data_IF_990760410481
#
_entry.id   IF_990760410481
#
_cell.length_a   1.000
_cell.length_b   1.000
_cell.length_c   1.000
_cell.angle_alpha   90.00
_cell.angle_beta   90.00
_cell.angle_gamma   90.00
#
_symmetry.space_group_name_H-M   'P 1'
#
loop_
_entity.id
_entity.type
_entity.pdbx_description
1 polymer ?
#
# COMPACT_ATOMS: atom_id res chain seq x y z
N UNK A 1 14.65 -4.12 -6.22
CA UNK A 1 14.71 -4.47 -4.80
C UNK A 1 14.51 -2.92 -4.05
N UNK A 2 13.91 -3.01 -3.63
CA UNK A 2 14.18 -1.26 -2.69
C UNK A 2 14.68 -1.55 -1.39
N UNK A 3 15.65 -0.48 -1.32
CA UNK A 3 16.93 -0.89 -0.14
C UNK A 3 16.16 0.15 0.97
N UNK A 4 16.44 -0.18 2.11
CA UNK A 4 15.72 0.69 3.65
C UNK A 4 16.94 1.71 3.48
N UNK A 5 16.35 3.33 3.60
CA UNK A 5 17.37 4.46 3.51
C UNK A 5 17.57 4.64 2.10
N UNK A 6 17.10 4.26 1.45
CA UNK A 6 17.28 4.89 -0.02
C UNK A 6 16.08 5.36 -0.58
N UNK A 7 15.97 6.36 -0.95
CA UNK A 7 14.62 6.94 -1.51
C UNK A 7 13.58 5.70 -2.87
N UNK A 8 12.54 5.92 -2.08
CA UNK A 8 11.38 5.23 -3.25
C UNK A 8 11.09 5.77 -4.44
N UNK A 9 10.61 4.89 -5.56
CA UNK A 9 9.89 5.18 -6.91
C UNK A 9 9.13 6.56 -6.65
N UNK A 10 8.85 7.38 -7.39
CA UNK A 10 7.93 8.19 -7.31
C UNK A 10 6.78 7.41 -7.57
N UNK A 11 5.67 7.92 -7.13
CA UNK A 11 3.96 7.24 -6.63
C UNK A 11 3.17 8.73 -7.01
N UNK A 12 2.61 8.87 -7.89
CA UNK A 12 1.83 9.96 -8.45
C UNK A 12 0.28 9.18 -9.11
N UNK A 13 -0.57 9.03 -8.23
CA UNK A 13 -1.77 8.43 -8.43
C UNK A 13 -2.90 9.15 -8.07
N UNK A 14 -4.08 9.37 -8.83
CA UNK A 14 -5.61 10.56 -9.02
C UNK A 14 -5.88 9.21 -7.97
N UNK A 15 -6.94 9.91 -6.77
CA UNK A 15 -7.32 9.54 -6.06
C UNK A 15 -9.15 9.69 -6.01
N UNK A 16 -9.71 8.72 -5.22
CA UNK A 16 -11.31 8.99 -5.71
C UNK A 16 -11.74 10.22 -4.62
N UNK A 17 -11.11 10.83 -3.51
CA UNK A 17 -12.18 11.52 -3.00
C UNK A 17 -11.19 12.59 -2.53
N UNK A 18 -9.79 12.74 -2.48
CA UNK A 18 -8.70 13.21 -2.14
C UNK A 18 -7.60 14.19 -2.91
N UNK A 19 -8.37 14.43 -4.12
CA UNK A 19 -7.28 14.50 -5.27
C UNK A 19 -6.42 13.92 -5.72
N UNK A 20 -5.06 14.09 -6.38
CA UNK A 20 -3.88 13.01 -6.88
C UNK A 20 -3.24 13.00 -5.82
N UNK A 21 -2.65 11.86 -5.33
CA UNK A 21 -1.90 11.89 -4.56
C UNK A 21 0.02 11.54 -4.90
N UNK A 22 0.68 12.15 -4.64
CA UNK A 22 2.08 12.09 -4.71
C UNK A 22 2.71 11.86 -2.98
N UNK A 23 3.65 11.11 -3.62
CA UNK A 23 4.04 10.51 -2.45
C UNK A 23 5.36 11.40 -1.38
N UNK A 24 5.92 12.41 -2.66
CA UNK A 24 6.70 13.95 -1.79
C UNK A 24 6.21 14.94 -1.79
N UNK A 25 4.89 15.31 -2.15
CA UNK A 25 3.84 16.24 -1.77
C UNK A 25 3.04 15.55 -0.53
N UNK A 26 2.87 14.54 -0.44
CA UNK A 26 2.06 13.85 0.83
C UNK A 26 2.70 13.42 2.11
N UNK A 27 4.04 13.98 2.52
CA UNK A 27 4.46 13.22 2.92
C UNK A 27 4.14 13.70 4.38
N UNK A 28 4.21 12.30 5.52
CA UNK A 28 3.07 12.67 6.88
C UNK A 28 4.20 13.14 7.65
N UNK A 29 3.97 13.25 9.00
CA UNK A 29 4.79 13.41 10.28
C UNK A 29 5.45 12.66 10.09
N UNK A 30 5.44 11.44 10.24
CA UNK A 30 6.30 10.15 10.74
C UNK A 30 6.52 9.20 9.86
N UNK A 31 5.34 8.68 8.77
CA UNK A 31 5.65 7.84 8.12
C UNK A 31 4.46 7.91 7.08
N UNK A 32 4.48 7.46 5.59
CA UNK A 32 3.49 7.59 5.09
C UNK A 32 3.50 5.68 5.11
N UNK A 33 2.16 5.49 4.81
CA UNK A 33 2.15 3.58 4.86
C UNK A 33 1.19 3.52 3.32
N UNK A 34 1.84 3.02 2.47
CA UNK A 34 1.72 2.65 1.30
C UNK A 34 1.04 1.38 1.34
N UNK A 35 0.01 1.26 0.47
CA UNK A 35 -0.94 0.02 0.99
C UNK A 35 -1.65 -0.58 -1.17
N UNK A 36 -0.69 -1.66 -1.15
CA UNK A 36 -0.82 -2.02 -2.90
C UNK A 36 -2.26 -3.40 -2.77
N UNK A 37 -2.62 -3.12 -3.65
CA UNK A 37 -3.35 -4.43 -3.36
C UNK A 37 -4.30 -4.77 -4.78
N UNK A 38 -4.67 -5.90 -4.90
CA UNK A 38 -4.51 -6.07 -6.32
C UNK A 38 -5.96 -5.67 -7.02
N UNK A 39 -7.05 -5.28 -6.31
CA UNK A 39 -7.73 -5.09 -7.10
C UNK A 39 -9.59 -5.46 -6.20
N UNK A 40 -10.94 -5.14 -7.17
CA UNK A 40 -12.03 -5.64 -6.78
C UNK A 40 -12.28 -6.57 -6.36
N UNK A 41 -11.47 -7.44 -7.24
CA UNK A 41 -11.73 -9.05 -7.64
C UNK A 41 -11.09 -9.80 -6.61
N UNK A 42 -10.43 -9.55 -5.76
CA UNK A 42 -10.09 -9.81 -4.93
C UNK A 42 -10.53 -9.92 -3.36
N UNK A 43 -11.57 -10.94 -2.86
CA UNK A 43 -12.07 -10.66 -1.73
C UNK A 43 -10.92 -10.72 -0.48
N UNK A 44 -9.97 -11.03 -0.29
CA UNK A 44 -8.87 -11.20 0.93
C UNK A 44 -8.42 -9.57 0.77
N UNK A 45 -8.17 -9.00 -0.38
CA UNK A 45 -8.33 -8.03 -0.47
C UNK A 45 -8.96 -6.57 -0.11
N UNK A 46 -10.48 -6.87 0.26
CA UNK A 46 -11.50 -6.25 1.08
C UNK A 46 -11.09 -6.52 2.31
N UNK A 47 -11.02 -7.78 2.78
CA UNK A 47 -11.39 -7.81 4.48
C UNK A 47 -9.49 -6.96 4.90
N UNK A 48 -8.57 -6.85 4.35
CA UNK A 48 -7.31 -6.74 4.64
C UNK A 48 -7.57 -5.16 4.72
N UNK A 49 -8.45 -4.12 3.59
CA UNK A 49 -8.22 -3.51 3.70
C UNK A 49 -9.39 -2.80 4.91
N UNK A 50 -10.18 -3.51 5.21
CA UNK A 50 -11.20 -3.45 6.52
C UNK A 50 -10.50 -3.47 7.36
N UNK A 51 -9.80 -4.23 7.10
CA UNK A 51 -8.49 -4.10 9.21
C UNK A 51 -8.20 -2.79 8.89
N UNK A 52 -7.28 -2.42 8.19
CA UNK A 52 -6.30 -1.14 7.68
C UNK A 52 -7.68 -0.01 7.99
N UNK A 53 -8.63 -0.10 7.66
CA UNK A 53 -9.88 0.69 7.68
C UNK A 53 -10.07 1.27 9.30
N UNK A 54 -10.10 0.09 10.11
CA UNK A 54 -10.42 0.19 11.65
C UNK A 54 -9.57 0.62 12.43
N UNK A 55 -8.33 0.73 11.71
CA UNK A 55 -6.84 1.26 12.39
C UNK A 55 -6.86 2.69 11.84
N UNK A 56 -6.97 3.38 10.88
CA UNK A 56 -6.81 4.75 10.60
C UNK A 56 -6.84 5.83 11.25
N UNK A 57 -7.89 5.68 12.41
CA UNK A 57 -7.35 6.72 13.45
C UNK A 57 -6.28 6.71 14.89
N UNK A 58 -5.63 5.17 14.78
CA UNK A 58 -4.63 4.64 15.48
C UNK A 58 -3.26 5.48 14.27
N UNK A 59 -2.96 5.02 13.59
CA UNK A 59 -2.33 5.54 12.55
C UNK A 59 -2.54 6.84 12.48
N UNK A 60 -3.36 7.39 12.39
CA UNK A 60 -2.84 9.22 12.65
C UNK A 60 -2.95 9.10 13.60
N UNK A 61 -3.24 8.99 14.56
CA UNK A 61 -2.15 9.51 16.17
C UNK A 61 -1.16 9.02 16.46
N UNK A 62 -0.24 8.47 15.52
CA UNK A 62 0.83 8.29 15.17
C UNK A 62 2.01 8.56 13.99
N UNK A 63 1.11 9.90 13.61
CA UNK A 63 1.68 10.98 12.76
C UNK A 63 1.66 10.11 11.33
N UNK A 64 0.83 8.93 10.96
CA UNK A 64 1.04 8.06 9.90
C UNK A 64 0.47 8.55 9.20
N UNK A 65 0.30 8.63 7.75
CA UNK A 65 -0.60 8.62 6.55
C UNK A 65 -0.50 7.56 5.67
N UNK A 66 -2.28 7.19 5.51
CA UNK A 66 -2.49 6.11 4.80
C UNK A 66 -2.78 6.11 3.46
N UNK A 67 -2.64 5.44 2.38
CA UNK A 67 -3.17 5.29 1.45
C UNK A 67 -3.18 3.98 0.80
N UNK A 68 -4.24 3.54 0.11
CA UNK A 68 -4.28 2.14 -0.60
C UNK A 68 -4.49 2.30 -1.99
N UNK A 69 -3.69 1.96 -2.75
CA UNK A 69 -3.59 2.01 -4.25
C UNK A 69 -3.81 0.27 -5.06
N UNK A 70 -4.33 0.96 -5.83
CA UNK A 70 -4.70 -0.68 -7.13
C UNK A 70 -4.31 -0.16 -8.40
N UNK A 71 -4.02 -1.53 -9.50
CA UNK A 71 -3.67 -1.20 -10.39
C UNK A 71 -5.50 -0.83 -11.27
N UNK A 72 -6.56 -0.40 -10.51
CA UNK A 72 -8.20 -1.03 -10.99
C UNK A 72 -8.59 0.44 -11.60
N UNK A 73 -9.10 0.64 -12.27
CA UNK A 73 -9.72 1.92 -12.82
C UNK A 73 -10.36 2.75 -11.83
N UNK A 74 -11.19 3.57 -12.26
CA UNK A 74 -11.65 4.72 -11.45
C UNK A 74 -12.94 3.73 -10.73
N UNK A 75 -13.29 3.60 -11.79
CA UNK A 75 -15.43 2.99 -10.93
C UNK A 75 -14.86 1.47 -10.09
N UNK A 76 -13.70 0.90 -10.70
CA UNK A 76 -13.47 -0.64 -9.99
C UNK A 76 -12.81 -0.17 -8.26
N UNK A 77 -12.27 0.67 -8.34
CA UNK A 77 -11.92 1.18 -7.10
C UNK A 77 -13.26 2.24 -6.42
N UNK A 78 -13.83 2.72 -7.17
CA UNK A 78 -15.30 3.19 -6.21
C UNK A 78 -15.75 2.30 -5.63
N UNK A 79 -16.29 1.14 -6.71
CA UNK A 79 -16.99 -0.17 -6.33
C UNK A 79 -16.46 -1.19 -4.84
N UNK A 80 -15.04 -0.65 -5.31
CA UNK A 80 -14.22 -1.24 -3.72
C UNK A 80 -14.68 -0.47 -2.37
N UNK A 81 -14.44 0.92 -2.55
CA UNK A 81 -14.66 1.88 -1.45
C UNK A 81 -16.45 1.73 -1.21
N UNK A 82 -17.21 1.12 -1.86
CA UNK A 82 -18.27 1.46 -1.46
C UNK A 82 -18.78 0.09 -0.44
N UNK A 83 -17.86 -0.87 -1.12
CA UNK A 83 -18.07 -2.14 0.39
C UNK A 83 -17.16 -2.16 1.54
N UNK A 84 -15.93 -0.79 1.57
CA UNK A 84 -15.27 -0.61 2.48
C UNK A 84 -15.74 0.20 3.63
N UNK A 85 -16.63 1.21 2.96
CA UNK A 85 -17.43 2.00 3.81
C UNK A 85 -16.70 2.74 4.77
N UNK A 86 -15.67 3.69 4.38
CA UNK A 86 -14.40 4.03 4.82
C UNK A 86 -13.98 5.29 4.47
N UNK A 87 -14.84 6.23 4.28
CA UNK A 87 -14.58 7.45 3.75
C UNK A 87 -13.17 7.95 4.02
N UNK A 88 -12.65 7.42 5.24
CA UNK A 88 -11.07 8.41 5.93
C UNK A 88 -10.17 7.61 4.62
N UNK A 89 -10.35 6.43 4.45
CA UNK A 89 -9.23 5.78 3.17
C UNK A 89 -8.76 6.32 2.25
N UNK A 90 -7.91 6.85 2.34
CA UNK A 90 -7.62 7.68 0.65
C UNK A 90 -6.93 6.33 -0.26
N UNK A 91 -8.35 5.83 -1.55
CA UNK A 91 -8.33 5.17 -2.17
C UNK A 91 -7.74 5.30 -3.32
N UNK A 92 -6.24 5.39 -3.79
CA UNK A 92 -5.94 5.40 -5.19
C UNK A 92 -5.90 4.41 -6.18
N UNK A 93 -6.15 4.62 -7.45
CA UNK A 93 -6.52 3.80 -8.37
C UNK A 93 -5.50 4.02 -9.60
N UNK A 94 -6.05 3.08 -10.56
CA UNK A 94 -5.06 3.50 -11.95
C UNK A 94 -3.78 3.33 -12.06
N UNK A 95 -2.99 2.25 -11.41
CA UNK A 95 -1.78 2.53 -10.88
C UNK A 95 -0.86 1.94 -12.01
N UNK A 96 -0.38 2.87 -12.98
CA UNK A 96 0.52 2.05 -14.00
C UNK A 96 1.39 0.85 -13.76
N UNK A 97 1.36 -0.13 -14.57
CA UNK A 97 2.01 -1.66 -14.23
C UNK A 97 3.59 -1.61 -14.12
N UNK A 98 4.36 -0.05 -15.07
CA UNK A 98 5.59 -0.14 -15.10
C UNK A 98 6.05 0.19 -13.62
N UNK A 99 5.09 1.57 -12.57
CA UNK A 99 5.03 1.93 -11.33
C UNK A 99 5.13 1.05 -10.25
N UNK A 100 4.50 0.06 -10.60
CA UNK A 100 4.27 -0.91 -9.52
C UNK A 100 5.70 -1.81 -9.67
N UNK A 101 6.09 -2.51 -11.04
CA UNK A 101 7.15 -2.92 -10.87
C UNK A 101 8.47 -2.30 -10.26
N UNK A 102 8.43 -0.56 -10.36
CA UNK A 102 9.79 0.34 -9.85
C UNK A 102 9.33 -0.23 -8.46
N UNK A 103 8.27 -0.06 -7.80
CA UNK A 103 8.16 -0.61 -6.48
C UNK A 103 8.69 -2.18 -5.79
N UNK A 104 8.71 -2.75 -7.02
CA UNK A 104 9.07 -4.57 -6.80
C UNK A 104 7.82 -5.08 -6.81
N UNK A 105 6.79 -4.43 -7.31
CA UNK A 105 5.63 -5.37 -7.46
C UNK A 105 5.64 -6.51 -7.86
N UNK A 106 4.88 -7.82 -7.72
CA UNK A 106 4.94 -8.47 -8.89
C UNK A 106 3.58 -8.35 -9.62
N UNK A 107 3.24 -9.18 -10.53
CA UNK A 107 2.53 -8.53 -12.13
C UNK A 107 2.34 -10.09 -12.06
N UNK A 108 0.30 -10.27 -11.99
CA UNK A 108 -0.40 -11.36 -12.45
C UNK A 108 -1.00 -11.30 -13.66
N UNK A 109 -1.13 -12.25 -14.43
CA UNK A 109 -2.15 -12.45 -15.51
C UNK A 109 -3.61 -12.84 -15.05
N UNK A 110 -4.36 -12.38 -15.92
CA UNK A 110 -5.84 -13.07 -15.49
C UNK A 110 -6.17 -14.54 -15.40
N UNK A 111 -7.01 -14.68 -14.54
CA UNK A 111 -7.42 -16.41 -14.29
C UNK A 111 -8.79 -16.32 -14.94
N UNK A 112 -9.15 -15.73 -15.26
CA UNK A 112 -10.86 -14.94 -15.64
C UNK A 112 -11.85 -14.63 -14.67
N UNK A 113 -12.61 -15.29 -14.36
CA UNK A 113 -13.54 -14.95 -12.98
C UNK A 113 -13.35 -15.19 -11.87
N UNK A 114 -13.36 -14.71 -10.77
CA UNK A 114 -12.95 -15.04 -9.47
C UNK A 114 -14.43 -15.75 -8.50
N UNK A 115 -14.30 -16.42 -7.30
CA UNK A 115 -15.32 -16.76 -6.86
C UNK A 115 -15.99 -15.68 -6.46
N UNK A 116 -16.30 -14.82 -6.51
CA UNK A 116 -16.73 -13.62 -6.24
C UNK A 116 -17.74 -13.05 -7.86
N UNK A 117 -17.88 -13.93 -8.88
CA UNK A 117 -17.98 -13.46 -10.15
C UNK A 117 -17.78 -11.76 -10.21
N UNK A 118 -16.26 -11.71 -9.63
CA UNK A 118 -15.65 -10.44 -10.51
C UNK A 118 -14.89 -11.00 -11.34
N UNK A 119 -14.81 -10.42 -12.69
CA UNK A 119 -13.44 -11.09 -13.52
C UNK A 119 -12.38 -10.11 -13.28
N UNK A 120 -11.07 -10.61 -13.69
CA UNK A 120 -9.50 -10.14 -13.21
C UNK A 120 -9.56 -9.17 -14.19
N UNK A 121 -8.59 -8.02 -14.40
CA UNK A 121 -7.94 -7.71 -15.36
C UNK A 121 -6.79 -8.51 -15.82
N UNK A 122 -6.72 -7.94 -17.55
CA UNK A 122 -5.34 -8.83 -18.04
C UNK A 122 -4.71 -9.01 -16.99
N UNK A 123 -3.88 -8.05 -16.93
CA UNK A 123 -2.29 -7.78 -15.96
C UNK A 123 -2.92 -6.99 -14.47
N UNK A 124 -2.30 -7.10 -13.46
CA UNK A 124 -2.35 -6.24 -12.37
C UNK A 124 -1.63 -6.67 -11.33
N UNK A 125 -1.21 -5.40 -10.46
CA UNK A 125 -0.42 -6.09 -9.42
C UNK A 125 -0.18 -7.03 -8.39
N UNK A 126 0.19 -7.07 -7.92
CA UNK A 126 0.52 -8.20 -6.30
C UNK A 126 0.49 -7.45 -4.95
N UNK A 127 0.35 -7.84 -4.39
CA UNK A 127 -0.43 -7.14 -2.74
C UNK A 127 1.58 -6.60 -2.25
N UNK A 128 1.53 -5.46 -2.33
CA UNK A 128 2.52 -5.02 -1.47
C UNK A 128 2.28 -3.94 -0.37
N UNK A 129 3.36 -3.65 1.37
CA UNK A 129 3.12 -3.04 2.02
C UNK A 129 4.36 -2.27 2.38
N UNK A 130 4.55 -0.76 2.52
CA UNK A 130 5.65 -0.17 2.21
C UNK A 130 5.39 0.97 3.56
N UNK A 131 6.55 1.04 4.56
CA UNK A 131 6.66 2.47 5.07
C UNK A 131 7.43 3.61 4.85
N UNK A 132 7.13 4.70 4.55
CA UNK A 132 8.01 5.80 3.57
C UNK A 132 8.17 6.90 4.78
N UNK A 133 9.59 7.16 5.21
CA UNK A 133 9.69 8.69 5.84
C UNK A 133 9.27 9.80 5.31
N UNK A 134 9.25 10.78 6.16
CA UNK A 134 9.23 12.05 5.23
C UNK A 134 9.60 12.55 4.35
N UNK A 135 10.84 12.67 4.65
CA UNK A 135 12.02 12.83 3.35
C UNK A 135 12.30 11.45 2.48
N UNK A 136 10.83 10.89 2.02
CA UNK A 136 10.99 9.82 0.62
C UNK A 136 12.01 8.78 1.01
N UNK A 137 12.38 8.26 1.48
CA UNK A 137 13.38 6.86 1.93
C UNK A 137 12.29 5.83 2.85
N UNK A 138 12.67 5.11 2.28
CA UNK A 138 12.39 3.78 2.61
C UNK A 138 12.03 3.01 4.02
N UNK A 139 11.26 2.79 4.95
CA UNK A 139 11.40 2.39 6.19
C UNK A 139 11.31 1.03 6.12
N UNK A 140 10.44 0.64 5.72
CA UNK A 140 9.93 -0.97 6.10
C UNK A 140 9.53 -1.55 4.44
N UNK A 141 9.54 -2.70 3.91
CA UNK A 141 9.05 -2.82 2.83
C UNK A 141 8.74 -4.73 2.27
N UNK A 142 7.10 -5.21 2.92
CA UNK A 142 6.72 -6.05 2.03
C UNK A 142 6.44 -6.16 0.79
N UNK A 143 6.60 -7.51 0.16
CA UNK A 143 6.13 -7.91 -1.39
C UNK A 143 5.19 -9.36 -0.67
N UNK A 144 4.35 -9.80 -1.54
CA UNK A 144 4.16 -10.64 -1.57
C UNK A 144 3.61 -11.23 -3.22
N UNK A 145 3.82 -12.66 -3.38
CA UNK A 145 3.15 -13.32 -4.51
C UNK A 145 1.75 -14.00 -4.75
N UNK A 146 1.53 -13.82 -3.28
CA UNK A 146 0.32 -14.59 -3.61
C UNK A 146 -0.91 -13.21 -2.53
N UNK A 147 -2.74 -13.80 -2.53
CA UNK A 147 -3.41 -12.55 -1.45
C UNK A 147 -3.34 -12.86 -0.26
N UNK A 148 -2.88 -13.84 0.24
CA UNK A 148 -3.19 -14.83 1.49
C UNK A 148 -2.23 -14.29 2.89
N UNK A 149 -0.81 -14.10 2.73
CA UNK A 149 0.29 -13.93 3.53
C UNK A 149 0.65 -12.64 3.36
N UNK A 150 -0.04 -12.13 4.22
CA UNK A 150 0.69 -10.96 4.02
C UNK A 150 1.01 -9.85 5.90
N UNK A 151 1.43 -9.12 5.74
CA UNK A 151 1.81 -8.18 6.95
C UNK A 151 0.41 -7.95 8.01
N UNK A 152 0.39 -8.25 9.17
CA UNK A 152 -0.97 -7.75 10.08
C UNK A 152 -0.83 -6.29 10.43
N UNK A 153 -1.97 -5.83 10.04
CA UNK A 153 -1.71 -4.31 10.60
C UNK A 153 -1.35 -3.34 11.96
N UNK A 154 -1.77 -4.34 12.37
CA UNK A 154 -2.06 -4.35 14.20
C UNK A 154 -0.57 -4.62 14.49
N UNK A 155 0.19 -5.81 14.21
CA UNK A 155 1.49 -5.57 14.42
C UNK A 155 2.69 -4.61 13.92
N UNK A 156 1.97 -4.19 12.65
CA UNK A 156 3.01 -2.71 12.24
C UNK A 156 2.45 -2.16 13.12
N UNK A 157 1.78 -1.28 13.33
CA UNK A 157 0.89 -0.47 14.38
C UNK A 157 1.80 -0.53 15.79
N UNK A 158 1.82 -1.69 16.35
CA UNK A 158 2.51 -1.98 17.75
C UNK A 158 4.08 -1.68 16.80
N UNK A 159 4.54 -2.14 16.31
CA UNK A 159 5.83 -1.87 15.85
C UNK A 159 6.35 -0.27 15.78
N UNK A 160 5.50 0.54 15.58
CA UNK A 160 6.02 1.65 15.08
C UNK A 160 5.73 2.41 16.14
N UNK A 161 4.67 2.05 17.56
CA UNK A 161 4.99 3.19 19.12
C UNK A 161 6.59 2.30 19.25
N UNK A 162 7.15 1.16 18.81
CA UNK A 162 8.73 1.01 19.21
C UNK A 162 9.16 2.30 18.34
N UNK A 163 9.35 1.82 17.28
CA UNK A 163 10.26 2.79 16.29
C UNK A 163 10.80 3.98 16.64
N UNK A 164 9.16 4.70 16.88
CA UNK A 164 9.21 5.69 17.02
C UNK A 164 9.15 6.35 18.35
N UNK A 165 9.45 5.57 19.59
CA UNK A 165 10.01 5.74 20.63
C UNK A 165 11.39 5.92 21.03
N UNK A 166 11.94 4.89 20.16
CA UNK A 166 13.67 4.46 20.07
C UNK A 166 13.99 5.37 19.32
N UNK A 167 13.50 5.75 18.43
CA UNK A 167 14.13 6.75 16.87
C UNK A 167 14.61 5.26 16.20
N UNK A 168 14.70 4.21 16.10
CA UNK A 168 14.56 2.87 15.87
C UNK A 168 14.77 3.11 14.07
N UNK A 169 16.75 2.70 13.54
CA UNK A 169 16.48 3.01 12.24
C UNK A 169 16.06 1.86 11.23
N UNK A 170 15.25 2.21 9.88
CA UNK A 170 15.66 1.21 9.39
C UNK A 170 16.56 0.42 9.00
N UNK A 171 16.32 -0.92 8.89
CA UNK A 171 17.38 -2.21 8.96
C UNK A 171 17.74 -2.75 7.24
N UNK A 172 18.06 -3.37 7.21
CA UNK A 172 18.30 -3.75 5.77
C UNK A 172 19.43 -2.88 4.58
N UNK A 173 19.84 -1.68 4.92
CA UNK A 173 20.31 -1.21 4.08
C UNK A 173 21.74 -1.45 3.46
N UNK A 174 22.37 -2.30 3.63
CA UNK A 174 23.34 -2.84 3.40
C UNK A 174 23.46 -3.17 1.98
N UNK A 175 24.04 -2.87 1.09
CA UNK A 175 24.69 -3.12 -0.05
C UNK A 175 25.87 -3.80 -1.00
N UNK A 176 26.77 -3.84 0.03
CA UNK A 176 28.09 -3.93 -0.71
C UNK A 176 27.73 -5.59 -0.62
N UNK A 177 28.14 -6.54 -1.35
CA UNK A 177 28.85 -7.65 -2.12
C UNK A 177 30.30 -8.45 -1.05
N UNK A 178 29.14 -8.86 -0.25
CA UNK A 178 30.83 -9.46 0.46
C UNK A 178 31.37 -10.45 -0.12
#
# INVERSE_FOLDING_TARGET
MLIPRQPVPDLCVPTLAHGDFTISADAAQNFTLVVFYRGLHCPICLRYLLELSRLLPEFEQRGVKVVAVSSDTAERAQAMADKLRAPGLRVGHSLPLAVAREWGLYISASRGMTSIGVQEPALFSEPGVFLVRPDGTLYYGAVQTMPFARPHFDELRDALDFALAKNYPARGEYTAAS
#
